data_IF_059484868401
#
_entry.id   IF_059484868401
#
_cell.length_a   1.000
_cell.length_b   1.000
_cell.length_c   1.000
_cell.angle_alpha   90.00
_cell.angle_beta   90.00
_cell.angle_gamma   90.00
#
_symmetry.space_group_name_H-M   'P 1'
#
loop_
_entity.id
_entity.type
_entity.pdbx_description
1 polymer ?
#
# COMPACT_ATOMS: atom_id res chain seq x y z
N UNK A 1 4.98 8.97 -6.95
CA UNK A 1 3.56 8.58 -7.95
C UNK A 1 2.92 9.42 -7.90
N UNK A 2 2.51 10.69 -6.85
CA UNK A 2 1.69 11.92 -7.21
C UNK A 2 2.46 12.63 -8.52
N UNK A 3 3.40 13.09 -8.72
CA UNK A 3 3.81 13.72 -10.18
C UNK A 3 3.56 13.01 -10.84
N UNK A 4 3.21 11.60 -10.99
CA UNK A 4 2.98 10.71 -12.56
C UNK A 4 1.48 10.77 -12.35
N UNK A 5 0.52 10.61 -11.55
CA UNK A 5 -0.87 10.96 -11.69
C UNK A 5 -1.40 12.42 -11.76
N UNK A 6 0.15 13.17 -11.54
CA UNK A 6 -0.93 15.14 -12.20
C UNK A 6 0.13 14.97 -13.79
N UNK A 7 0.86 14.72 -14.16
CA UNK A 7 1.58 13.87 -15.84
C UNK A 7 -0.01 13.55 -16.56
N UNK A 8 0.09 12.63 -16.26
CA UNK A 8 -1.41 12.04 -16.60
C UNK A 8 -2.71 13.25 -16.84
N UNK A 9 -3.16 13.87 -15.78
CA UNK A 9 -3.84 14.42 -16.01
C UNK A 9 -3.81 15.68 -16.82
N UNK A 10 -2.59 16.19 -17.17
CA UNK A 10 -1.91 17.35 -17.78
C UNK A 10 -2.32 16.92 -19.31
N UNK A 11 -2.11 15.74 -19.26
CA UNK A 11 -1.95 15.41 -21.04
C UNK A 11 -3.45 14.49 -20.94
N UNK A 12 -4.43 15.17 -20.65
CA UNK A 12 -5.37 14.50 -20.74
C UNK A 12 -6.32 13.04 -20.60
N UNK A 13 -5.28 12.09 -20.31
CA UNK A 13 -5.49 10.65 -19.77
C UNK A 13 -6.36 10.13 -19.05
N UNK A 14 -7.82 10.63 -19.06
CA UNK A 14 -8.61 10.32 -17.77
C UNK A 14 -8.41 9.12 -17.53
N UNK A 15 -8.66 8.36 -18.41
CA UNK A 15 -8.70 6.85 -18.77
C UNK A 15 -7.61 5.72 -17.52
N UNK A 16 -7.07 6.96 -17.57
CA UNK A 16 -5.67 5.78 -16.74
C UNK A 16 -5.57 6.30 -15.09
N UNK A 17 -5.87 5.56 -14.29
CA UNK A 17 -5.84 5.30 -13.12
C UNK A 17 -4.55 4.95 -11.91
N UNK A 18 -3.96 5.96 -11.57
CA UNK A 18 -2.98 5.37 -10.76
C UNK A 18 -3.11 4.84 -8.73
N UNK A 19 -2.56 3.86 -8.55
CA UNK A 19 -3.24 3.42 -7.20
C UNK A 19 -1.71 3.61 -6.18
N UNK A 20 -1.03 4.18 -5.28
CA UNK A 20 -0.23 4.16 -4.95
C UNK A 20 -0.68 3.33 -3.62
N UNK A 21 0.69 2.16 -3.16
CA UNK A 21 -0.05 1.24 -2.33
C UNK A 21 1.26 1.64 -1.31
N UNK A 22 1.07 1.71 -0.13
CA UNK A 22 1.84 1.78 0.85
C UNK A 22 1.67 0.61 2.10
N UNK A 23 2.34 -0.58 2.00
CA UNK A 23 2.32 -1.71 2.54
C UNK A 23 3.66 -1.58 3.51
N UNK A 24 2.69 -1.35 4.98
CA UNK A 24 3.52 -2.06 6.06
C UNK A 24 4.22 -3.09 6.00
N UNK A 25 4.79 -3.99 6.96
CA UNK A 25 5.99 -5.25 7.14
C UNK A 25 4.82 -6.08 6.40
N UNK A 26 5.07 -6.70 5.57
CA UNK A 26 4.83 -7.80 5.03
C UNK A 26 5.76 -9.16 4.70
N UNK A 27 4.89 -10.82 5.55
CA UNK A 27 6.46 -12.22 5.81
C UNK A 27 5.98 -12.25 4.52
N UNK A 28 7.11 -11.72 3.38
CA UNK A 28 7.01 -12.06 1.77
C UNK A 28 8.44 -13.26 1.97
N UNK A 29 8.19 -14.05 1.24
CA UNK A 29 9.25 -15.30 1.25
C UNK A 29 10.81 -14.58 0.61
N UNK A 30 10.91 -13.95 0.26
CA UNK A 30 12.09 -12.97 0.38
C UNK A 30 12.91 -12.86 1.47
N UNK A 31 12.03 -12.22 2.74
CA UNK A 31 12.46 -11.50 3.51
C UNK A 31 12.99 -12.89 4.87
N UNK A 32 11.57 -14.15 4.66
CA UNK A 32 11.71 -15.61 5.28
C UNK A 32 13.45 -15.92 5.03
N UNK A 33 13.63 -16.30 3.84
CA UNK A 33 14.49 -17.01 3.10
C UNK A 33 16.08 -16.23 3.39
N UNK A 34 16.28 -14.98 3.82
CA UNK A 34 17.18 -14.15 5.04
C UNK A 34 17.02 -14.50 6.07
N UNK A 35 16.15 -15.34 6.59
CA UNK A 35 16.40 -15.18 8.14
C UNK A 35 15.91 -14.68 8.46
N UNK A 36 15.33 -13.06 8.19
CA UNK A 36 14.92 -12.49 8.95
C UNK A 36 13.13 -12.33 9.68
N UNK A 37 12.90 -11.83 11.07
CA UNK A 37 12.03 -11.99 11.33
C UNK A 37 11.94 -10.83 11.80
N UNK A 38 11.46 -9.65 10.98
CA UNK A 38 10.58 -8.37 11.21
C UNK A 38 9.87 -8.55 12.47
N UNK A 39 10.37 -8.11 13.34
CA UNK A 39 9.02 -8.00 14.47
C UNK A 39 8.84 -6.13 14.64
N UNK A 40 7.42 -5.76 14.50
CA UNK A 40 7.08 -4.45 14.78
C UNK A 40 7.30 -4.24 16.28
N UNK A 41 7.18 -3.54 17.18
CA UNK A 41 6.75 -3.14 18.73
C UNK A 41 5.47 -3.22 18.53
N UNK A 42 4.28 -2.25 17.72
CA UNK A 42 3.49 -1.93 17.64
C UNK A 42 1.90 -2.84 17.03
N UNK A 43 2.87 -3.32 15.68
CA UNK A 43 1.89 -3.73 14.62
C UNK A 43 2.08 -5.09 14.11
N UNK A 44 1.03 -5.94 14.08
CA UNK A 44 1.43 -7.42 13.86
C UNK A 44 1.93 -7.60 12.21
N UNK A 45 2.20 -8.21 11.81
CA UNK A 45 2.83 -8.80 10.30
C UNK A 45 2.11 -8.96 9.68
N UNK A 46 1.56 -9.07 8.78
CA UNK A 46 0.37 -9.35 7.78
C UNK A 46 0.97 -10.49 6.58
N UNK A 47 -0.20 -11.53 6.60
CA UNK A 47 0.32 -12.13 5.71
C UNK A 47 0.21 -11.83 4.05
N UNK A 48 0.80 -12.17 2.64
CA UNK A 48 1.14 -11.68 1.77
C UNK A 48 -0.34 -11.74 1.02
N UNK A 49 -1.02 -12.72 1.19
CA UNK A 49 -2.23 -12.92 0.98
C UNK A 49 -3.36 -11.83 1.06
N UNK A 50 -3.12 -11.46 2.11
CA UNK A 50 -4.33 -10.42 3.09
C UNK A 50 -3.86 -9.11 2.45
N UNK A 51 -2.22 -9.13 2.07
CA UNK A 51 -1.43 -7.74 1.99
C UNK A 51 -2.56 -7.82 0.10
N UNK A 52 -1.94 -8.33 -1.01
CA UNK A 52 -2.53 -8.68 -2.53
C UNK A 52 -4.37 -8.87 -1.98
N UNK A 53 -4.95 -9.14 -1.63
CA UNK A 53 -6.38 -8.79 -1.32
C UNK A 53 -6.57 -7.37 -1.19
N UNK A 54 -5.95 -6.60 -0.06
CA UNK A 54 -5.94 -5.49 -0.20
C UNK A 54 -5.93 -4.59 -1.07
N UNK A 55 -4.76 -4.92 -1.50
CA UNK A 55 -4.22 -4.26 -2.60
C UNK A 55 -4.92 -4.01 -4.02
N UNK A 56 -5.37 -5.19 -4.45
CA UNK A 56 -6.85 -5.32 -5.63
C UNK A 56 -8.04 -4.52 -4.85
N UNK A 57 -8.76 -4.31 -3.50
CA UNK A 57 -9.65 -3.74 -2.69
C UNK A 57 -9.37 -2.71 -3.47
N UNK A 58 -7.73 -1.90 -2.97
CA UNK A 58 -7.68 -0.59 -3.49
C UNK A 58 -7.67 0.08 -4.74
N UNK A 59 -7.28 -1.27 -5.92
CA UNK A 59 -7.15 -0.70 -6.97
C UNK A 59 -8.51 -0.52 -7.59
N UNK A 60 -9.48 -1.26 -6.92
CA UNK A 60 -11.04 -1.88 -7.58
C UNK A 60 -11.73 -0.53 -7.36
N UNK A 61 -11.62 -0.12 -6.33
CA UNK A 61 -11.88 1.51 -5.46
C UNK A 61 -11.07 2.67 -6.37
N UNK A 62 -10.53 2.15 -6.79
CA UNK A 62 -9.62 3.43 -7.73
C UNK A 62 -9.28 4.33 -6.50
N UNK A 63 -8.41 3.99 -5.33
CA UNK A 63 -8.03 4.69 -4.29
C UNK A 63 -6.83 5.44 -4.92
N UNK A 64 -6.19 6.59 -4.35
CA UNK A 64 -4.93 7.27 -5.47
C UNK A 64 -4.07 6.84 -3.75
N UNK A 65 -4.01 6.59 -2.84
CA UNK A 65 -3.40 6.62 -1.99
C UNK A 65 -3.72 5.24 -0.97
N UNK A 66 -3.23 4.63 -0.84
CA UNK A 66 -3.68 3.17 0.19
C UNK A 66 -2.51 2.26 0.93
N UNK A 67 -3.35 2.77 2.18
CA UNK A 67 -2.06 2.41 3.19
C UNK A 67 -2.93 0.90 3.34
N UNK A 68 -1.53 -0.34 3.90
CA UNK A 68 -2.09 -1.66 3.48
C UNK A 68 -1.25 -2.15 5.21
N UNK A 69 -2.13 -2.74 5.97
CA UNK A 69 -3.39 -2.67 6.62
C UNK A 69 -4.07 -1.40 6.58
N UNK A 70 -5.41 -1.64 6.10
CA UNK A 70 -6.21 0.21 5.82
C UNK A 70 -6.44 0.74 7.59
N UNK A 71 -6.08 -0.10 8.56
CA UNK A 71 -6.30 0.97 9.90
C UNK A 71 -4.71 1.80 10.45
N UNK A 72 -3.80 1.47 9.69
CA UNK A 72 -2.67 1.95 9.44
C UNK A 72 -2.78 3.79 9.36
N UNK A 73 -3.92 4.00 8.15
CA UNK A 73 -4.44 5.28 7.58
C UNK A 73 -4.67 6.34 8.61
N UNK A 74 -5.54 5.70 10.18
CA UNK A 74 -5.81 6.15 10.99
C UNK A 74 -4.67 6.57 11.70
N UNK A 75 -3.68 5.96 11.91
CA UNK A 75 -2.30 6.39 12.58
C UNK A 75 -1.71 7.15 11.58
N UNK A 76 -1.42 7.47 10.26
CA UNK A 76 -0.92 8.59 9.02
C UNK A 76 -1.84 9.47 9.44
N UNK A 77 -3.23 9.34 9.35
CA UNK A 77 -3.78 11.05 9.77
C UNK A 77 -3.78 11.53 11.11
N UNK A 78 -3.99 11.15 12.05
CA UNK A 78 -3.61 11.43 13.84
C UNK A 78 -1.70 11.56 13.97
N UNK A 79 -1.30 11.74 13.27
CA UNK A 79 -0.15 11.96 13.17
C UNK A 79 0.63 13.39 11.98
N UNK A 80 -0.20 13.60 11.49
CA UNK A 80 -0.60 14.95 10.73
C UNK A 80 -1.07 16.10 11.20
#
# INVERSE_FOLDING_TARGET
MQCLQMEMKDKGLNGIRCTTVCPYFTRTPMILNLGMRPTSIWLPFMSVDRCACQIVDAILREKSIAFVPHYISIIAQLKG
#
